data_IF_061271981491
#
_entry.id   IF_061271981491
#
_cell.length_a   1.000
_cell.length_b   1.000
_cell.length_c   1.000
_cell.angle_alpha   90.00
_cell.angle_beta   90.00
_cell.angle_gamma   90.00
#
_symmetry.space_group_name_H-M   'P 1'
#
loop_
_entity.id
_entity.type
_entity.pdbx_description
1 polymer ?
#
# COMPACT_ATOMS: atom_id res chain seq x y z
N UNK A 1 -17.92 19.96 -3.01
CA UNK A 1 -16.49 19.54 -2.69
C UNK A 1 -16.72 18.23 -1.91
N UNK A 2 -17.88 17.20 -2.06
CA UNK A 2 -18.05 15.84 -1.78
C UNK A 2 -17.13 14.81 -2.38
N UNK A 3 -17.10 14.91 -3.44
CA UNK A 3 -16.14 13.50 -4.22
C UNK A 3 -14.83 13.55 -3.98
N UNK A 4 -14.33 14.49 -3.66
CA UNK A 4 -12.71 14.56 -3.07
C UNK A 4 -12.84 13.63 -1.87
N UNK A 5 -13.87 13.75 -0.86
CA UNK A 5 -14.01 12.97 0.09
C UNK A 5 -14.21 11.52 -0.20
N UNK A 6 -15.42 11.54 -1.06
CA UNK A 6 -15.88 10.11 -1.78
C UNK A 6 -14.32 9.38 -1.99
N UNK A 7 -13.48 9.96 -2.62
CA UNK A 7 -12.85 9.29 -3.59
C UNK A 7 -11.78 9.26 -2.18
N UNK A 8 -11.30 9.98 -1.32
CA UNK A 8 -10.45 9.55 -0.68
C UNK A 8 -10.73 7.88 0.13
N UNK A 9 -12.14 8.11 0.83
CA UNK A 9 -12.59 7.61 1.51
C UNK A 9 -12.78 5.79 0.69
N UNK A 10 -13.26 5.72 -0.67
CA UNK A 10 -13.22 4.55 -1.04
C UNK A 10 -11.75 3.95 -1.75
N UNK A 11 -10.95 5.02 -2.08
CA UNK A 11 -9.44 4.35 -2.31
C UNK A 11 -8.41 3.80 -1.02
N UNK A 12 -8.77 4.45 -0.05
CA UNK A 12 -8.29 3.97 1.61
C UNK A 12 -8.91 2.61 1.89
N UNK A 13 -10.24 2.13 1.37
CA UNK A 13 -10.74 1.06 1.86
C UNK A 13 -10.53 0.27 0.64
N UNK A 14 -10.43 0.21 -1.22
CA UNK A 14 -9.94 -0.34 -1.41
C UNK A 14 -8.33 -1.00 -1.30
N UNK A 15 -7.73 -0.48 -0.81
CA UNK A 15 -6.26 -0.51 -0.47
C UNK A 15 -6.29 -1.59 0.59
N UNK A 16 -6.99 -1.43 2.15
CA UNK A 16 -7.19 -2.42 2.89
C UNK A 16 -8.01 -3.50 2.50
N UNK A 17 -9.16 -3.11 1.47
CA UNK A 17 -9.23 -4.77 1.15
C UNK A 17 -8.67 -5.63 0.17
N UNK A 18 -7.58 -5.00 -0.23
CA UNK A 18 -6.54 -5.33 -1.08
C UNK A 18 -5.56 -6.14 -0.02
N UNK A 19 -5.19 -5.39 0.87
CA UNK A 19 -4.07 -5.65 1.98
C UNK A 19 -4.83 -6.93 2.25
N UNK A 20 -5.85 -7.16 2.65
CA UNK A 20 -6.42 -8.50 3.54
C UNK A 20 -6.56 -9.59 2.56
N UNK A 21 -6.46 -9.10 1.10
CA UNK A 21 -6.80 -10.34 0.00
C UNK A 21 -5.46 -10.57 0.18
N UNK A 22 -4.24 -9.86 -0.41
CA UNK A 22 -3.29 -10.20 -0.06
C UNK A 22 -2.28 -10.93 0.75
N UNK A 23 -2.60 -11.04 2.67
CA UNK A 23 -2.70 -11.72 3.29
C UNK A 23 -3.12 -13.48 3.26
N UNK A 24 -4.34 -13.61 2.19
CA UNK A 24 -4.81 -14.65 2.01
C UNK A 24 -3.94 -15.64 1.85
N UNK A 25 -2.96 -15.92 1.03
CA UNK A 25 -1.94 -16.93 0.93
C UNK A 25 -0.96 -17.38 1.79
N UNK A 26 -0.56 -16.31 2.62
CA UNK A 26 -0.03 -16.35 3.77
C UNK A 26 -0.86 -16.89 5.27
N UNK A 27 -1.61 -17.14 5.01
CA UNK A 27 -2.58 -17.42 6.06
C UNK A 27 -2.83 -18.83 6.13
N UNK A 28 -2.99 -19.26 4.54
CA UNK A 28 -3.33 -20.72 3.69
C UNK A 28 -1.58 -21.45 4.20
N UNK A 29 -0.48 -21.43 4.89
CA UNK A 29 0.50 -22.03 5.49
C UNK A 29 1.31 -22.42 4.43
N UNK A 30 1.36 -21.80 3.13
CA UNK A 30 1.83 -21.81 1.84
C UNK A 30 3.36 -21.61 2.33
N UNK A 31 4.20 -21.27 3.51
CA UNK A 31 5.11 -20.41 3.69
C UNK A 31 6.54 -21.35 3.05
N UNK A 32 6.72 -22.82 2.94
CA UNK A 32 7.55 -23.50 2.06
C UNK A 32 8.18 -23.13 0.67
N UNK A 33 7.13 -22.44 0.61
CA UNK A 33 7.75 -21.78 -1.12
C UNK A 33 7.97 -20.41 -0.78
N UNK A 34 8.06 -19.71 -0.14
CA UNK A 34 8.75 -18.02 0.87
C UNK A 34 9.92 -18.49 1.44
N UNK A 35 10.34 -19.28 1.99
CA UNK A 35 11.57 -19.95 2.79
C UNK A 35 12.62 -19.89 1.71
N UNK A 36 12.88 -19.72 0.60
CA UNK A 36 13.69 -19.50 -0.62
C UNK A 36 13.64 -18.23 -0.92
N UNK A 37 12.33 -17.88 -0.76
CA UNK A 37 12.42 -16.00 -1.48
C UNK A 37 13.52 -15.28 -0.36
N UNK A 38 14.69 -15.40 -0.55
CA UNK A 38 15.67 -14.18 0.41
C UNK A 38 15.44 -13.16 -0.46
N UNK A 39 14.82 -12.00 -0.09
CA UNK A 39 13.91 -10.75 -0.60
C UNK A 39 15.14 -9.78 0.33
N UNK A 40 16.51 -9.62 -0.18
CA UNK A 40 17.16 -9.29 0.27
C UNK A 40 17.95 -8.55 -0.92
N UNK A 41 17.68 -7.29 -0.78
CA UNK A 41 18.09 -6.18 -2.01
C UNK A 41 19.56 -5.67 -1.57
N UNK A 42 20.05 -6.16 -2.72
CA UNK A 42 21.31 -5.81 -2.92
C UNK A 42 21.98 -4.48 -2.71
N UNK A 43 20.87 -3.41 -2.50
CA UNK A 43 21.06 -2.25 -1.74
C UNK A 43 19.97 -1.87 -0.63
N UNK A 44 20.19 -1.45 0.34
CA UNK A 44 19.93 -0.90 1.27
C UNK A 44 19.20 0.62 0.97
N UNK A 45 19.14 1.60 0.52
CA UNK A 45 18.50 2.41 -0.42
C UNK A 45 17.04 1.78 -1.40
N UNK A 46 17.29 0.82 -1.46
CA UNK A 46 15.88 0.33 -2.39
C UNK A 46 15.00 0.16 -1.76
N UNK A 47 14.94 0.00 -0.21
CA UNK A 47 14.04 -0.30 0.69
C UNK A 47 13.49 1.17 1.28
N UNK A 48 14.24 2.29 0.88
CA UNK A 48 14.10 3.44 1.82
C UNK A 48 12.65 4.07 1.31
N UNK A 49 12.71 3.98 -0.14
CA UNK A 49 11.52 4.24 -1.38
C UNK A 49 9.94 3.82 -0.92
N UNK A 50 9.77 2.63 -0.56
CA UNK A 50 8.51 2.01 -0.09
C UNK A 50 8.37 2.47 1.73
N UNK A 51 9.41 2.21 1.96
CA UNK A 51 9.50 3.04 3.82
C UNK A 51 8.73 4.17 3.72
N UNK A 52 9.35 5.22 3.27
CA UNK A 52 8.86 6.61 2.78
C UNK A 52 7.38 6.36 2.01
N UNK A 53 7.10 5.95 1.34
CA UNK A 53 5.46 6.08 0.76
C UNK A 53 4.49 5.47 1.93
N UNK A 54 5.07 4.22 2.88
CA UNK A 54 4.33 3.77 3.64
C UNK A 54 3.87 4.87 4.95
N UNK A 55 4.85 5.71 5.17
CA UNK A 55 5.16 6.17 6.72
C UNK A 55 4.18 8.08 5.62
N UNK A 56 4.40 7.88 4.59
CA UNK A 56 3.81 9.29 4.21
C UNK A 56 2.19 9.19 3.96
N UNK A 57 1.85 7.60 3.57
CA UNK A 57 0.10 7.17 3.72
C UNK A 57 -0.20 7.18 4.96
N UNK A 58 0.66 7.06 6.44
CA UNK A 58 -0.19 6.97 7.35
C UNK A 58 -0.49 8.34 7.88
N UNK A 59 0.80 9.11 7.53
CA UNK A 59 0.98 10.75 8.00
C UNK A 59 -0.72 11.24 7.37
N UNK A 60 -0.88 11.06 6.31
CA UNK A 60 -2.31 11.65 5.25
C UNK A 60 -3.18 10.91 6.25
N UNK A 61 -2.95 9.58 6.33
CA UNK A 61 -4.47 9.05 6.37
C UNK A 61 -4.93 9.22 8.04
N UNK A 62 -3.75 10.18 9.11
CA UNK A 62 -4.00 10.03 9.99
C UNK A 62 -4.60 11.84 10.13
N UNK A 63 -4.02 12.66 9.36
CA UNK A 63 -4.17 14.01 9.12
C UNK A 63 -5.76 14.32 8.38
N UNK A 64 -6.04 13.25 7.45
CA UNK A 64 -7.11 13.41 6.63
C UNK A 64 -8.52 13.05 7.74
N UNK A 65 -8.02 12.12 8.47
CA UNK A 65 -9.28 11.19 9.57
C UNK A 65 -9.36 12.42 10.78
N UNK A 66 -8.31 13.26 11.30
CA UNK A 66 -8.47 14.28 12.23
C UNK A 66 -9.25 15.18 11.75
N UNK A 67 -8.90 16.22 10.74
CA UNK A 67 -9.33 16.76 9.63
C UNK A 67 -10.77 16.68 9.03
N UNK A 68 -11.30 15.80 9.01
CA UNK A 68 -13.11 14.93 8.81
C UNK A 68 -12.87 15.07 7.46
N UNK A 69 -11.67 14.81 6.50
CA UNK A 69 -11.88 14.83 4.90
C UNK A 69 -12.00 16.29 4.94
N UNK A 70 -12.00 17.64 5.34
CA UNK A 70 -12.88 18.98 4.87
C UNK A 70 -11.79 19.60 4.03
N UNK A 71 -10.31 19.19 3.76
CA UNK A 71 -9.63 20.04 3.03
C UNK A 71 -9.25 18.84 1.60
N UNK A 72 -10.05 19.78 0.55
CA UNK A 72 -9.94 18.99 -0.80
C UNK A 72 -8.37 18.53 -1.03
N UNK A 73 -7.63 19.49 -1.25
CA UNK A 73 -6.48 19.07 -1.47
C UNK A 73 -5.42 18.10 -0.76
N UNK A 74 -5.73 18.12 0.15
CA UNK A 74 -4.97 16.46 1.20
C UNK A 74 -6.13 15.66 0.77
N UNK A 75 -7.27 15.58 0.90
CA UNK A 75 -8.33 14.36 0.16
C UNK A 75 -7.40 13.66 -1.46
N UNK A 76 -7.13 15.13 -1.91
CA UNK A 76 -6.68 14.49 -3.43
C UNK A 76 -4.85 13.71 -3.14
N UNK A 77 -4.54 14.52 -2.18
CA UNK A 77 -2.81 13.83 -1.96
C UNK A 77 -2.68 12.37 -1.56
N UNK A 78 -3.66 12.18 -0.40
CA UNK A 78 -3.99 11.08 0.21
C UNK A 78 -4.41 9.75 -1.21
N UNK A 79 -5.36 10.26 -1.94
CA UNK A 79 -6.15 9.33 -2.73
C UNK A 79 -4.63 8.53 -3.90
N UNK A 80 -3.51 9.97 -4.39
CA UNK A 80 -2.54 9.68 -4.78
C UNK A 80 -1.94 8.92 -4.58
N UNK A 81 -1.42 9.09 -3.28
CA UNK A 81 -0.16 8.58 -2.23
C UNK A 81 -0.55 6.86 -1.82
N UNK A 82 -1.91 6.79 -1.64
CA UNK A 82 -2.44 5.53 -2.27
C UNK A 82 -2.47 5.00 -3.76
N UNK A 83 -3.12 5.23 -4.32
CA UNK A 83 -2.85 4.86 -5.88
C UNK A 83 -1.13 4.81 -5.95
N UNK A 84 -0.25 5.03 -6.16
CA UNK A 84 0.71 5.21 -6.17
C UNK A 84 1.11 3.85 -4.58
N UNK A 85 1.06 3.73 -3.71
CA UNK A 85 1.37 2.31 -2.71
C UNK A 85 0.49 1.51 -3.41
N UNK A 86 -0.46 1.14 -3.84
CA UNK A 86 -1.18 -0.24 -4.78
C UNK A 86 -0.58 -0.18 -5.70
N UNK A 87 0.15 0.65 -6.46
CA UNK A 87 0.64 0.04 -7.70
C UNK A 87 2.04 -0.21 -7.54
N UNK A 88 2.92 0.01 -6.25
CA UNK A 88 4.10 -0.41 -5.89
C UNK A 88 3.63 -1.52 -5.11
N UNK A 89 2.98 -2.20 -4.12
CA UNK A 89 2.11 -2.91 -4.05
C UNK A 89 2.40 -4.45 -4.94
N UNK A 90 1.00 -4.10 -5.88
CA UNK A 90 0.99 -4.93 -7.18
C UNK A 90 2.71 -5.13 -8.13
N UNK A 91 3.35 -4.59 -7.67
CA UNK A 91 4.53 -4.71 -8.37
C UNK A 91 5.78 -5.32 -7.91
N UNK A 92 5.76 -5.42 -6.40
CA UNK A 92 6.65 -5.78 -5.75
C UNK A 92 5.59 -7.83 -5.40
N UNK A 93 4.58 -7.66 -5.99
CA UNK A 93 3.59 -9.00 -5.68
C UNK A 93 3.76 -10.15 -6.46
N UNK A 94 3.79 -8.67 -8.31
CA UNK A 94 3.77 -9.38 -9.20
C UNK A 94 5.86 -10.16 -9.32
N UNK A 95 6.47 -9.52 -8.88
CA UNK A 95 7.79 -9.87 -8.58
C UNK A 95 8.06 -10.91 -7.85
N UNK A 96 7.27 -11.15 -6.65
CA UNK A 96 7.67 -12.27 -5.74
C UNK A 96 7.03 -13.72 -6.76
N UNK A 97 5.56 -13.41 -7.29
CA UNK A 97 5.01 -14.16 -7.85
C UNK A 97 6.03 -15.16 -8.93
N UNK A 98 6.63 -14.20 -9.55
CA UNK A 98 7.47 -14.69 -10.57
C UNK A 98 8.78 -15.33 -9.98
N UNK A 99 9.24 -14.75 -9.16
CA UNK A 99 10.31 -15.72 -8.82
C UNK A 99 9.66 -16.91 -7.61
N UNK A 100 8.52 -17.26 -7.39
CA UNK A 100 8.21 -18.61 -6.54
C UNK A 100 7.45 -19.52 -7.81
N UNK A 101 7.36 -18.88 -9.12
CA UNK A 101 7.04 -20.08 -10.30
C UNK A 101 7.81 -20.15 -11.49
#
# INVERSE_FOLDING_TARGET
>A
MKVSQIAAKVVVRVFFILMLMALIPFLQGDGDKLSHLYLMPKNIWTLAFPILLILGFIALLIICAIKKYKHQDLNWLLVINTVVLIAYTATVYIRIYQLIK
#
